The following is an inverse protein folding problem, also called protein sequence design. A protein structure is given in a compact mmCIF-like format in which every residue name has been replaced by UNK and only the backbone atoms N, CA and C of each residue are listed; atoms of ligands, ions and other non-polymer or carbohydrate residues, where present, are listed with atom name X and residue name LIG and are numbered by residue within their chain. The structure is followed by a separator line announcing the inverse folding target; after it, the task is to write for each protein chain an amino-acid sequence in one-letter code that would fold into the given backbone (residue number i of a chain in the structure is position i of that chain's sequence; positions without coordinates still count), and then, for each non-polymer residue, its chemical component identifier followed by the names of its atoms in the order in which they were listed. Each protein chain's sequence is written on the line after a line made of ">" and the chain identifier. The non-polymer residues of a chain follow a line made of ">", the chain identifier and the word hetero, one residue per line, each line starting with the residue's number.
data_IF_859533744139
#
_entry.id   IF_859533744139
#
_cell.length_a   1.000
_cell.length_b   1.000
_cell.length_c   1.000
_cell.angle_alpha   90.00
_cell.angle_beta   90.00
_cell.angle_gamma   90.00
#
_symmetry.space_group_name_H-M   'P 1'
#
loop_
_entity.id
_entity.type
_entity.pdbx_description
1 polymer ?
#
# COMPACT_ATOMS: atom_id res chain seq x y z
N UNK A 1 -7.89 -3.54 5.71
CA UNK A 1 -9.54 -2.30 5.48
C UNK A 1 -9.02 -3.27 4.10
N UNK A 2 -10.23 -3.36 3.79
CA UNK A 2 -10.12 -3.30 1.93
C UNK A 2 -11.29 -2.41 1.82
N UNK A 3 -10.90 -1.86 0.45
CA UNK A 3 -12.04 -0.65 -1.01
C UNK A 3 -12.06 -1.38 -1.56
N UNK A 4 -13.79 -1.55 -1.99
CA UNK A 4 -13.99 -2.28 -3.28
C UNK A 4 -15.35 -1.91 -3.79
N UNK A 5 -15.22 -1.66 -5.28
CA UNK A 5 -16.31 -1.33 -6.18
C UNK A 5 -15.81 -0.78 -6.93
N UNK A 6 -16.82 -0.32 -8.15
CA UNK A 6 -16.30 0.01 -9.42
C UNK A 6 -15.28 1.23 -9.34
N UNK A 7 -14.79 1.40 -10.65
CA UNK A 7 -13.88 2.55 -11.33
C UNK A 7 -14.33 3.60 -10.79
N UNK A 8 -14.05 4.75 -10.38
CA UNK A 8 -14.42 5.96 -10.11
C UNK A 8 -15.11 6.07 -8.67
N UNK A 9 -15.34 5.43 -8.28
CA UNK A 9 -16.42 5.87 -6.76
C UNK A 9 -15.28 6.35 -5.47
N UNK A 10 -13.76 6.90 -5.82
CA UNK A 10 -13.08 7.39 -4.83
C UNK A 10 -12.29 6.50 -3.93
N UNK A 11 -12.20 5.45 -3.94
CA UNK A 11 -11.51 4.44 -3.29
C UNK A 11 -10.00 4.67 -2.74
N UNK A 12 -9.27 5.13 -3.81
CA UNK A 12 -8.04 5.41 -3.49
C UNK A 12 -7.82 6.86 -2.91
N UNK A 13 -8.49 7.83 -3.28
CA UNK A 13 -8.92 9.44 -2.70
C UNK A 13 -9.08 8.85 -1.01
N UNK A 14 -9.84 8.21 -0.44
CA UNK A 14 -10.48 8.01 0.67
C UNK A 14 -9.68 7.29 1.24
N UNK A 15 -8.56 6.17 0.80
CA UNK A 15 -7.70 5.77 1.45
C UNK A 15 -6.49 7.09 1.68
N UNK A 16 -6.25 7.70 0.72
CA UNK A 16 -5.30 9.02 0.69
C UNK A 16 -5.41 10.11 2.00
N UNK A 17 -6.79 10.44 1.88
CA UNK A 17 -7.29 11.39 3.10
C UNK A 17 -7.11 10.76 4.57
N UNK A 18 -7.37 9.13 4.58
CA UNK A 18 -7.52 8.51 6.04
C UNK A 18 -5.61 8.15 6.30
N UNK A 19 -5.09 8.38 5.47
CA UNK A 19 -3.31 8.53 5.34
C UNK A 19 -2.61 10.17 5.95
N UNK A 20 -3.62 10.47 5.19
CA UNK A 20 -3.47 12.08 5.73
C UNK A 20 -3.89 12.50 7.43
N UNK A 21 -5.12 11.94 7.42
CA UNK A 21 -5.86 12.21 8.77
C UNK A 21 -5.58 11.46 10.15
N UNK A 22 -4.57 10.40 10.12
CA UNK A 22 -4.06 8.93 10.38
C UNK A 22 -2.90 9.48 11.74
N UNK A 23 -2.35 10.72 10.97
CA UNK A 23 -1.15 10.89 11.98
C UNK A 23 0.08 9.76 11.85
N UNK A 24 0.00 8.61 11.58
CA UNK A 24 0.81 7.90 11.10
C UNK A 24 1.88 8.06 9.83
N UNK A 25 2.88 7.56 9.35
CA UNK A 25 3.44 7.41 8.18
C UNK A 25 3.00 6.51 7.31
N UNK A 26 3.12 6.85 5.81
CA UNK A 26 2.23 6.53 4.48
C UNK A 26 3.37 5.86 3.94
N UNK A 27 2.77 4.72 3.07
CA UNK A 27 3.79 4.07 1.96
C UNK A 27 2.15 3.44 0.76
N UNK A 28 2.68 3.77 -0.23
CA UNK A 28 1.60 3.89 -1.32
C UNK A 28 2.45 2.58 -2.30
N UNK A 29 1.55 1.27 -2.37
CA UNK A 29 2.25 0.18 -3.35
C UNK A 29 1.54 0.05 -4.51
N UNK A 30 1.71 0.37 -5.58
CA UNK A 30 0.34 0.11 -6.62
C UNK A 30 0.58 -1.66 -7.62
N UNK A 31 0.19 -2.46 -7.45
CA UNK A 31 0.19 -3.79 -8.45
C UNK A 31 0.91 -3.48 -9.59
N UNK A 32 0.57 -2.92 -10.50
CA UNK A 32 1.35 -2.23 -11.56
C UNK A 32 3.21 -1.97 -11.24
N UNK A 33 3.58 -1.40 -10.20
CA UNK A 33 4.80 -1.06 -9.57
C UNK A 33 5.53 -2.45 -9.03
N UNK A 34 4.62 -3.30 -8.59
CA UNK A 34 5.08 -4.78 -8.00
C UNK A 34 5.36 -5.95 -8.88
N UNK A 35 4.48 -6.00 -10.12
CA UNK A 35 4.73 -7.04 -10.65
C UNK A 35 5.86 -7.33 -11.87
N UNK A 36 6.52 -5.99 -11.99
CA UNK A 36 7.85 -5.74 -12.82
C UNK A 36 9.56 -6.27 -11.77
N UNK A 37 9.05 -6.09 -10.70
CA UNK A 37 10.42 -6.22 -9.83
C UNK A 37 10.13 -7.24 -9.51
N UNK A 38 9.98 -8.68 -9.69
CA UNK A 38 9.96 -9.57 -9.50
C UNK A 38 10.71 -10.08 -8.22
N UNK A 39 11.50 -10.65 -7.78
CA UNK A 39 12.12 -11.17 -6.65
C UNK A 39 12.74 -9.77 -5.79
N UNK A 40 12.68 -8.39 -6.62
CA UNK A 40 13.12 -7.14 -5.59
C UNK A 40 12.12 -6.77 -4.89
N UNK A 41 10.71 -7.03 -5.05
CA UNK A 41 9.50 -6.72 -4.49
C UNK A 41 9.62 -7.09 -3.32
N UNK A 42 10.11 -8.48 -2.96
CA UNK A 42 10.40 -9.10 -1.54
C UNK A 42 11.19 -8.37 -0.91
N UNK A 43 12.80 -7.98 -1.34
CA UNK A 43 13.01 -7.09 -0.70
C UNK A 43 13.18 -5.20 -0.10
N UNK A 44 11.64 -4.80 -1.02
CA UNK A 44 11.19 -3.77 -0.75
C UNK A 44 10.13 -3.96 0.11
N UNK A 45 9.72 -4.73 0.25
CA UNK A 45 8.31 -5.31 1.28
C UNK A 45 9.05 -5.53 2.73
N UNK A 46 10.44 -5.88 2.74
CA UNK A 46 10.73 -6.00 4.17
C UNK A 46 11.44 -4.90 4.84
N UNK A 47 12.15 -3.94 3.45
CA UNK A 47 12.65 -3.11 3.74
C UNK A 47 11.04 -1.76 4.59
N UNK A 48 10.47 -1.99 3.64
CA UNK A 48 8.68 -1.20 4.56
C UNK A 48 8.24 -1.80 5.08
N UNK A 49 8.55 -2.90 6.14
CA UNK A 49 8.72 -3.57 7.23
C UNK A 49 9.61 -3.18 8.39
N UNK A 50 10.23 -3.14 8.15
CA UNK A 50 11.99 -2.32 8.89
C UNK A 50 11.36 -0.98 8.80
N UNK A 51 10.59 -0.29 8.12
CA UNK A 51 10.85 1.13 8.47
C UNK A 51 9.55 0.99 9.36
N UNK A 52 8.34 0.15 8.81
CA UNK A 52 7.38 0.15 9.95
C UNK A 52 7.83 0.11 11.54
N UNK A 53 8.49 -0.75 12.18
CA UNK A 53 9.37 -1.23 12.90
C UNK A 53 10.36 0.24 13.46
N UNK A 54 10.51 1.14 12.91
CA UNK A 54 11.69 2.18 13.03
C UNK A 54 10.85 3.32 13.38
N UNK A 55 9.64 3.61 13.28
CA UNK A 55 8.55 4.38 12.78
C UNK A 55 7.76 4.87 14.57
N UNK A 56 8.28 5.83 15.04
CA UNK A 56 7.76 5.92 16.35
C UNK A 56 6.13 6.33 16.41
N UNK A 57 5.65 6.40 14.68
CA UNK A 57 4.47 6.33 14.50
C UNK A 57 3.70 5.76 13.90
N UNK A 58 4.01 4.79 13.77
CA UNK A 58 3.81 3.27 13.44
C UNK A 58 3.61 3.86 11.11
N UNK A 59 3.34 3.12 10.72
CA UNK A 59 2.76 3.02 9.17
C UNK A 59 1.40 2.79 8.79
N UNK A 60 1.07 3.16 7.65
CA UNK A 60 0.03 2.88 6.75
C UNK A 60 0.22 2.70 5.59
N UNK A 61 0.32 1.21 5.45
CA UNK A 61 0.41 0.52 3.82
C UNK A 61 -0.45 0.70 3.09
N UNK A 62 -1.08 1.24 2.10
CA UNK A 62 -1.45 0.95 1.05
C UNK A 62 -1.52 0.19 -0.13
N UNK A 63 -1.84 -0.62 -0.68
CA UNK A 63 -1.78 -1.76 -1.69
C UNK A 63 -3.18 -1.42 -2.88
N UNK A 64 -2.72 -0.32 -3.80
CA UNK A 64 -3.68 -0.11 -4.76
C UNK A 64 -3.89 -1.28 -6.12
N UNK A 65 -4.80 -1.84 -6.82
CA UNK A 65 -4.58 -2.90 -7.56
C UNK A 65 -4.14 -4.13 -7.07
N UNK A 66 -4.74 -4.22 -5.44
CA UNK A 66 -4.04 -5.53 -5.01
C UNK A 66 -4.61 -6.69 -5.99
N UNK A 67 -5.76 -6.99 -7.06
CA UNK A 67 -6.09 -8.33 -7.43
C UNK A 67 -5.00 -8.28 -8.31
N UNK A 68 -3.98 -7.63 -8.79
CA UNK A 68 -2.93 -7.94 -9.74
C UNK A 68 -1.86 -9.19 -8.86
N UNK A 69 -1.82 -8.48 -7.26
CA UNK A 69 -0.86 -9.69 -6.86
C UNK A 69 -1.93 -10.82 -6.26
N UNK A 70 -3.09 -11.29 -6.15
CA UNK A 70 -3.75 -12.11 -5.51
C UNK A 70 -4.75 -12.49 -7.07
N UNK A 71 -4.50 -12.63 -8.56
CA UNK A 71 -4.68 -13.30 -9.47
C UNK A 71 -3.30 -14.20 -10.01
N UNK A 72 -3.35 -14.98 -8.83
CA UNK A 72 -2.18 -16.54 -8.97
C UNK A 72 -3.02 -17.60 -8.78
#
# INVERSE_FOLDING_TARGET
>A
MLFYGPPGTGKTMAARELAKKSGLDYALMTGGDVAPLGSQAVTKIHQLFDWAKKSNRGLLLFIDEADAFLCE
#
